data_IF_293344027437
#
_entry.id   IF_293344027437
#
_cell.length_a   1.000
_cell.length_b   1.000
_cell.length_c   1.000
_cell.angle_alpha   90.00
_cell.angle_beta   90.00
_cell.angle_gamma   90.00
#
_symmetry.space_group_name_H-M   'P 1'
#
loop_
_entity.id
_entity.type
_entity.pdbx_description
1 polymer ?
#
# COMPACT_ATOMS: atom_id res chain seq x y z
N UNK A 1 8.63 -27.63 7.70
CA UNK A 1 8.38 -26.61 8.26
C UNK A 1 9.27 -25.26 7.99
N UNK A 2 10.20 -25.40 6.89
CA UNK A 2 11.18 -24.68 6.02
C UNK A 2 10.25 -23.27 5.78
N UNK A 3 9.74 -23.78 5.05
CA UNK A 3 8.32 -22.77 4.32
C UNK A 3 7.64 -21.89 5.45
N UNK A 4 7.05 -22.97 6.47
CA UNK A 4 6.25 -22.03 7.30
C UNK A 4 7.05 -21.25 8.29
N UNK A 5 8.75 -20.97 8.29
CA UNK A 5 9.43 -20.43 9.03
C UNK A 5 8.99 -19.30 8.64
N UNK A 6 9.74 -19.04 6.97
CA UNK A 6 10.09 -18.17 6.09
C UNK A 6 8.68 -17.38 6.15
N UNK A 7 7.82 -17.44 5.45
CA UNK A 7 6.50 -16.85 5.54
C UNK A 7 5.76 -16.48 6.79
N UNK A 8 6.29 -17.40 8.14
CA UNK A 8 6.31 -16.45 9.48
C UNK A 8 6.88 -15.43 9.30
N UNK A 9 8.29 -15.17 9.25
CA UNK A 9 9.15 -14.27 9.14
C UNK A 9 9.01 -12.75 8.14
N UNK A 10 8.54 -13.43 7.27
CA UNK A 10 7.99 -12.92 5.76
C UNK A 10 6.32 -11.70 6.95
N UNK A 11 5.70 -12.50 7.35
CA UNK A 11 5.08 -11.84 7.94
C UNK A 11 4.81 -10.97 9.24
N UNK A 12 6.08 -11.46 9.78
CA UNK A 12 6.47 -10.47 11.05
C UNK A 12 6.84 -9.13 9.95
N UNK A 13 7.59 -9.19 9.23
CA UNK A 13 8.32 -8.19 8.77
C UNK A 13 7.27 -7.14 8.09
N UNK A 14 6.32 -7.83 7.63
CA UNK A 14 4.85 -6.90 6.86
C UNK A 14 4.06 -6.49 7.87
N UNK A 15 3.76 -7.30 8.85
CA UNK A 15 2.80 -6.53 9.91
C UNK A 15 3.52 -5.31 10.47
N UNK A 16 5.11 -5.70 10.71
CA UNK A 16 5.65 -4.15 10.90
C UNK A 16 5.70 -3.11 10.40
N UNK A 17 5.90 -3.19 8.99
CA UNK A 17 5.65 -2.74 8.18
C UNK A 17 4.06 -1.71 8.40
N UNK A 18 2.90 -2.24 8.28
CA UNK A 18 1.49 -1.59 7.94
C UNK A 18 1.31 -1.52 9.79
N UNK A 19 1.75 -1.99 10.57
CA UNK A 19 1.33 -1.11 12.31
C UNK A 19 2.39 0.20 11.72
N UNK A 20 3.91 0.59 11.37
CA UNK A 20 4.12 1.92 11.23
C UNK A 20 3.12 2.77 10.07
N UNK A 21 3.06 2.11 9.15
CA UNK A 21 2.22 2.74 7.79
C UNK A 21 0.49 3.39 8.88
N UNK A 22 -0.12 3.05 9.18
CA UNK A 22 -1.47 3.23 9.94
C UNK A 22 -0.83 4.07 10.97
N UNK A 23 -0.62 4.11 11.49
CA UNK A 23 0.10 4.89 12.80
C UNK A 23 0.48 6.29 12.10
N UNK A 24 1.54 6.67 11.38
CA UNK A 24 1.82 7.71 10.22
C UNK A 24 0.82 8.84 9.64
N UNK A 25 -0.19 7.65 9.13
CA UNK A 25 -1.32 7.94 8.23
C UNK A 25 -1.93 9.09 8.94
N UNK A 26 -2.55 8.80 10.27
CA UNK A 26 -3.24 9.70 10.81
C UNK A 26 -2.95 11.40 10.70
N UNK A 27 -1.49 10.94 11.65
CA UNK A 27 -0.43 12.06 12.18
C UNK A 27 -0.31 13.02 11.54
N UNK A 28 0.01 12.58 9.92
CA UNK A 28 0.57 13.46 8.79
C UNK A 28 -0.76 14.74 8.72
N UNK A 29 -1.88 14.25 9.34
CA UNK A 29 -2.65 15.72 8.95
C UNK A 29 -3.18 16.03 7.67
N UNK A 30 -3.10 14.86 6.53
CA UNK A 30 -3.54 14.73 4.99
C UNK A 30 -4.91 14.84 4.67
N UNK A 31 -5.29 15.60 5.36
CA UNK A 31 -7.26 15.07 5.03
C UNK A 31 -7.69 13.55 5.59
N UNK A 32 -9.29 13.73 4.99
CA UNK A 32 -9.53 12.52 5.37
C UNK A 32 -9.39 11.29 4.69
N UNK A 33 -8.45 11.50 3.44
CA UNK A 33 -7.98 9.86 3.07
C UNK A 33 -7.05 9.29 3.65
N UNK A 34 -6.14 10.37 3.87
CA UNK A 34 -5.22 9.32 4.33
C UNK A 34 -5.52 8.71 6.12
N UNK A 35 -6.94 8.82 6.66
CA UNK A 35 -7.44 8.36 7.63
C UNK A 35 -7.84 6.75 7.19
N UNK A 36 -8.64 7.26 6.02
CA UNK A 36 -9.73 6.02 5.25
C UNK A 36 -8.42 5.11 4.71
N UNK A 37 -7.07 5.16 4.22
CA UNK A 37 -5.93 4.51 3.88
C UNK A 37 -5.59 4.09 5.27
N UNK A 38 -5.46 4.89 6.23
CA UNK A 38 -5.05 4.35 7.66
C UNK A 38 -6.11 3.36 8.28
N UNK A 39 -6.90 3.36 8.13
CA UNK A 39 -8.53 2.64 8.79
C UNK A 39 -8.19 1.20 7.44
N UNK A 40 -7.63 1.23 6.43
CA UNK A 40 -7.72 -0.08 5.58
C UNK A 40 -6.08 -0.72 6.17
N UNK A 41 -5.54 -0.10 6.29
CA UNK A 41 -4.18 -0.85 6.76
C UNK A 41 -4.58 -1.20 8.19
N UNK A 42 -4.84 -0.48 8.96
CA UNK A 42 -5.52 -1.33 10.30
C UNK A 42 -6.16 -2.79 10.13
N UNK A 43 -6.78 -2.67 9.19
CA UNK A 43 -8.26 -3.47 9.17
C UNK A 43 -7.35 -4.93 8.66
N UNK A 44 -6.25 -4.68 7.53
CA UNK A 44 -5.09 -5.77 7.21
C UNK A 44 -4.38 -6.43 8.11
N UNK A 45 -3.46 -5.11 9.14
CA UNK A 45 -3.18 -5.95 10.47
C UNK A 45 -3.48 -6.75 11.27
N UNK A 46 -4.61 -6.80 11.29
CA UNK A 46 -5.77 -7.70 12.26
C UNK A 46 -5.71 -8.98 11.25
N UNK A 47 -5.91 -8.89 10.00
CA UNK A 47 -5.94 -10.36 9.53
C UNK A 47 -4.79 -10.95 9.21
N UNK A 48 -3.82 -10.36 8.86
CA UNK A 48 -1.81 -10.56 8.95
C UNK A 48 -1.60 -11.34 10.39
N UNK A 49 -2.08 -10.58 11.43
CA UNK A 49 -1.73 -11.04 12.64
C UNK A 49 -2.77 -12.53 12.92
N UNK A 50 -3.85 -12.30 12.56
CA UNK A 50 -4.66 -13.84 12.88
C UNK A 50 -4.05 -15.16 11.59
N UNK A 51 -3.25 -14.68 10.64
CA UNK A 51 -2.41 -15.52 10.11
C UNK A 51 -1.05 -16.24 10.73
N UNK A 52 -0.81 -14.94 11.17
CA UNK A 52 0.40 -15.37 11.84
C UNK A 52 0.50 -16.01 13.33
N UNK A 53 -0.64 -15.91 13.52
CA UNK A 53 -1.10 -16.71 14.91
C UNK A 53 -1.54 -18.37 14.63
N UNK A 54 -2.00 -18.62 13.09
CA UNK A 54 -2.48 -19.88 12.59
C UNK A 54 -0.99 -20.31 12.50
N UNK A 55 -0.04 -19.89 11.76
CA UNK A 55 0.83 -20.45 11.11
C UNK A 55 1.80 -20.53 13.07
N UNK A 56 1.64 -20.09 13.30
CA UNK A 56 2.45 -20.17 15.14
C UNK A 56 2.08 -21.44 15.73
N UNK A 57 0.91 -21.34 15.53
CA UNK A 57 -0.15 -22.55 16.35
C UNK A 57 0.52 -24.18 15.56
N UNK A 58 0.16 -23.66 14.20
CA UNK A 58 0.76 -24.97 13.33
C UNK A 58 2.47 -25.34 13.14
N UNK A 59 3.11 -24.42 13.61
CA UNK A 59 4.74 -24.45 13.80
C UNK A 59 5.20 -25.11 15.11
N UNK A 60 4.27 -24.80 16.41
CA UNK A 60 3.84 -25.31 18.03
C UNK A 60 3.60 -26.79 18.20
N UNK A 61 2.29 -27.01 17.72
CA UNK A 61 2.21 -28.01 17.17
C UNK A 61 2.93 -29.44 15.99
N UNK A 62 3.92 -28.86 16.03
CA UNK A 62 5.10 -29.25 14.59
C UNK A 62 3.97 -30.26 13.94
N UNK A 63 2.59 -29.39 13.46
CA UNK A 63 1.53 -29.83 12.37
C UNK A 63 2.14 -29.35 11.25
N UNK A 64 2.00 -29.91 9.91
CA UNK A 64 2.45 -29.56 9.02
C UNK A 64 0.87 -29.65 7.66
N UNK A 65 -0.38 -28.65 7.75
CA UNK A 65 -1.01 -28.81 6.50
C UNK A 65 -0.60 -27.64 5.76
N UNK A 66 -0.16 -28.30 4.53
CA UNK A 66 -0.40 -27.79 3.26
C UNK A 66 -1.48 -26.71 3.15
N UNK A 67 -2.72 -27.28 3.20
CA UNK A 67 -4.16 -26.62 2.82
C UNK A 67 -3.85 -25.13 3.82
N UNK A 68 -3.64 -25.47 4.95
CA UNK A 68 -3.58 -23.77 5.70
C UNK A 68 -2.56 -23.50 5.50
N UNK A 69 -1.46 -23.36 5.16
CA UNK A 69 -0.03 -22.87 4.51
C UNK A 69 -0.39 -22.12 3.27
N UNK A 70 -1.05 -22.92 2.21
CA UNK A 70 -1.15 -22.43 0.86
C UNK A 70 -2.23 -21.16 0.98
N UNK A 71 -3.32 -20.97 1.58
CA UNK A 71 -4.79 -20.37 2.10
C UNK A 71 -3.70 -19.15 2.46
N UNK A 72 -3.07 -19.29 3.52
CA UNK A 72 -2.35 -17.75 4.41
C UNK A 72 -1.29 -17.00 3.56
N UNK A 73 -0.56 -18.34 2.63
CA UNK A 73 0.40 -17.74 1.57
C UNK A 73 -0.68 -16.85 0.86
N UNK A 74 -1.64 -17.42 -0.10
CA UNK A 74 -2.74 -16.17 -1.05
C UNK A 74 -3.77 -15.36 -0.65
N UNK A 75 -3.56 -15.38 0.95
CA UNK A 75 -3.91 -14.32 2.01
C UNK A 75 -3.00 -12.94 1.86
N UNK A 76 -1.82 -13.16 2.39
CA UNK A 76 -0.59 -12.68 2.33
C UNK A 76 -0.50 -12.15 0.78
N UNK A 77 -0.29 -12.88 -0.47
CA UNK A 77 -0.39 -12.48 -1.43
C UNK A 77 -1.26 -11.02 -2.28
N UNK A 78 -2.49 -11.89 -1.56
CA UNK A 78 -3.72 -10.45 -1.96
C UNK A 78 -3.45 -9.11 -1.28
N UNK A 79 -2.90 -9.03 -0.31
CA UNK A 79 -2.17 -7.65 0.50
C UNK A 79 -1.66 -7.10 -0.60
N UNK A 80 -0.50 -7.83 -0.48
CA UNK A 80 0.90 -7.40 -1.44
C UNK A 80 0.86 -6.81 -2.90
N UNK A 81 -0.62 -7.57 -3.33
CA UNK A 81 -1.11 -7.34 -4.92
C UNK A 81 -1.73 -5.83 -4.41
N UNK A 82 -2.93 -5.52 -3.46
CA UNK A 82 -3.16 -4.40 -3.61
C UNK A 82 -2.37 -3.01 -2.87
N UNK A 83 -1.05 -3.71 -2.65
CA UNK A 83 0.08 -2.34 -2.20
C UNK A 83 0.84 -2.11 -3.68
N UNK A 84 0.80 -3.29 -4.13
CA UNK A 84 1.67 -2.79 -5.38
C UNK A 84 0.42 -2.06 -6.56
N UNK A 85 -0.72 -2.42 -6.53
CA UNK A 85 -1.64 -1.58 -7.45
C UNK A 85 -1.58 -0.02 -6.76
N UNK A 86 -1.82 0.01 -5.70
CA UNK A 86 -1.52 1.67 -5.19
C UNK A 86 -0.65 2.17 -5.32
N UNK A 87 0.43 1.71 -5.00
CA UNK A 87 2.41 1.92 -5.42
C UNK A 87 2.58 2.76 -6.87
N UNK A 88 1.69 1.29 -7.48
CA UNK A 88 2.06 1.14 -9.36
C UNK A 88 1.58 2.58 -10.26
N UNK A 89 0.18 2.58 -9.59
CA UNK A 89 -1.06 3.95 -9.73
C UNK A 89 0.04 4.98 -9.65
N UNK A 90 0.58 5.55 -8.13
CA UNK A 90 1.31 6.66 -7.69
C UNK A 90 2.63 6.62 -8.48
N UNK A 91 3.51 5.92 -9.11
CA UNK A 91 4.25 5.59 -9.21
C UNK A 91 4.72 6.53 -10.69
N UNK A 92 3.48 5.65 -11.29
CA UNK A 92 2.68 6.12 -12.93
C UNK A 92 2.52 7.17 -13.14
N UNK A 93 1.77 8.23 -12.02
CA UNK A 93 1.71 9.55 -11.29
C UNK A 93 2.85 10.70 -11.64
N UNK A 94 4.03 9.99 -10.80
CA UNK A 94 4.80 10.54 -10.80
C UNK A 94 5.97 10.33 -9.96
N UNK A 95 7.48 10.00 -11.24
CA UNK A 95 8.59 9.27 -10.81
C UNK A 95 9.51 10.14 -9.69
N UNK A 96 8.55 10.05 -8.21
CA UNK A 96 9.75 11.00 -7.27
C UNK A 96 10.49 9.97 -6.34
N UNK A 97 11.21 10.73 -4.96
CA UNK A 97 12.47 10.01 -3.91
C UNK A 97 11.21 8.57 -2.97
N UNK A 98 10.01 9.04 -3.91
CA UNK A 98 8.73 8.68 -3.06
C UNK A 98 8.31 7.07 -3.46
N UNK A 99 7.40 7.35 -4.26
CA UNK A 99 7.05 5.94 -5.35
C UNK A 99 8.25 4.68 -6.03
N UNK A 100 9.36 5.40 -6.24
CA UNK A 100 10.73 4.26 -6.37
C UNK A 100 10.75 3.56 -5.30
N UNK A 101 11.09 3.74 -3.90
CA UNK A 101 11.71 3.37 -3.17
C UNK A 101 10.18 2.37 -2.34
N UNK A 102 9.50 2.92 -2.71
CA UNK A 102 8.14 2.14 -2.21
C UNK A 102 7.93 1.43 -3.27
N UNK A 103 7.94 1.31 -4.81
CA UNK A 103 7.67 0.53 -5.33
C UNK A 103 9.16 -0.97 -5.55
N UNK A 104 10.08 -0.28 -4.90
CA UNK A 104 11.54 -0.92 -4.83
C UNK A 104 11.19 -2.04 -3.55
N UNK A 105 10.52 -1.51 -2.63
CA UNK A 105 10.15 -2.59 -1.32
C UNK A 105 9.36 -3.40 -1.88
N UNK A 106 7.87 -3.28 -2.09
CA UNK A 106 6.96 -3.48 -2.30
C UNK A 106 7.48 -5.04 -3.49
N UNK A 107 8.27 -4.45 -4.64
CA UNK A 107 8.75 -5.85 -5.67
C UNK A 107 9.73 -6.54 -4.78
N UNK A 108 10.30 -6.02 -3.97
CA UNK A 108 11.60 -6.89 -3.07
C UNK A 108 10.61 -8.10 -2.50
N UNK A 109 9.40 -7.61 -1.58
CA UNK A 109 8.69 -8.61 -0.79
C UNK A 109 7.84 -9.24 -1.76
N UNK A 110 7.02 -8.96 -3.14
CA UNK A 110 6.76 -10.02 -3.70
C UNK A 110 7.76 -11.01 -4.48
N UNK A 111 9.22 -10.21 -4.61
CA UNK A 111 9.77 -11.39 -4.73
C UNK A 111 10.45 -12.64 -4.22
N UNK A 112 10.70 -12.06 -2.31
CA UNK A 112 11.04 -12.96 -1.88
C UNK A 112 9.44 -13.65 -1.58
N UNK A 113 8.21 -13.39 -1.59
CA UNK A 113 6.95 -14.23 -1.25
C UNK A 113 7.13 -15.17 -2.57
N UNK A 114 7.14 -14.78 -3.63
CA UNK A 114 7.57 -15.63 -4.90
C UNK A 114 8.74 -17.14 -4.77
N UNK A 115 9.67 -16.98 -3.92
CA UNK A 115 10.33 -17.35 -3.48
C UNK A 115 10.13 -18.38 -2.50
N UNK A 116 8.93 -18.08 -1.72
CA UNK A 116 8.70 -19.06 -0.57
C UNK A 116 7.53 -19.63 -1.38
N UNK A 117 7.03 -19.68 -2.22
CA UNK A 117 6.46 -20.26 -2.78
C UNK A 117 6.83 -21.52 -3.66
N UNK A 118 7.72 -20.75 -4.43
CA UNK A 118 8.50 -21.24 -5.23
C UNK A 118 9.39 -22.72 -4.31
N UNK A 119 9.98 -22.72 -3.23
CA UNK A 119 10.87 -23.77 -2.41
C UNK A 119 9.26 -24.19 -1.90
N UNK A 120 8.27 -24.32 -1.73
CA UNK A 120 7.05 -25.08 -1.04
C UNK A 120 6.40 -25.54 -1.95
N UNK A 121 6.73 -25.84 -3.18
CA UNK A 121 5.75 -25.61 -4.60
C UNK A 121 4.18 -25.24 -4.44
N UNK A 122 3.79 -24.15 -4.27
CA UNK A 122 2.93 -23.24 -4.59
C UNK A 122 2.81 -22.35 -5.58
N UNK A 123 1.32 -22.77 -6.52
CA UNK A 123 1.28 -22.22 -7.86
C UNK A 123 0.90 -20.75 -7.63
N UNK A 124 2.07 -19.68 -8.24
CA UNK A 124 1.75 -18.07 -7.75
C UNK A 124 1.71 -17.31 -9.45
N UNK A 125 0.96 -17.84 -9.88
CA UNK A 125 0.75 -17.14 -11.38
C UNK A 125 -0.29 -16.67 -11.92
N UNK A 126 -1.51 -16.84 -10.86
CA UNK A 126 -2.42 -16.00 -10.55
C UNK A 126 -3.02 -14.85 -9.94
N UNK A 127 -3.49 -14.28 -10.15
CA UNK A 127 -3.92 -13.10 -9.03
C UNK A 127 -4.76 -14.01 -7.87
N UNK A 128 -4.32 -13.00 -6.91
CA UNK A 128 -5.37 -13.62 -5.80
C UNK A 128 -6.61 -13.16 -5.47
N UNK A 129 -7.45 -13.81 -4.95
CA UNK A 129 -8.83 -13.14 -4.71
C UNK A 129 -9.30 -12.67 -2.92
N UNK A 130 -10.32 -12.21 -3.13
CA UNK A 130 -10.35 -11.60 -1.78
C UNK A 130 -11.67 -12.80 -1.21
N UNK A 131 -11.30 -13.62 0.00
CA UNK A 131 -11.85 -14.36 0.74
C UNK A 131 -13.15 -14.11 2.24
N UNK A 132 -12.62 -12.54 2.64
CA UNK A 132 -13.12 -11.48 3.46
C UNK A 132 -13.83 -10.32 3.20
N UNK A 133 -14.80 -10.49 3.97
CA UNK A 133 -15.40 -8.87 3.62
C UNK A 133 -14.36 -7.57 3.63
N UNK A 134 -13.20 -7.71 4.58
CA UNK A 134 -12.25 -6.75 4.36
C UNK A 134 -11.46 -7.10 3.89
N UNK A 135 -11.16 -7.76 2.58
CA UNK A 135 -10.63 -8.19 1.70
C UNK A 135 -11.45 -7.56 1.00
N UNK A 136 -12.55 -7.92 0.56
CA UNK A 136 -13.24 -7.40 -0.98
C UNK A 136 -13.45 -5.79 -0.65
N UNK A 137 -13.35 -5.04 0.80
CA UNK A 137 -13.02 -3.88 0.66
C UNK A 137 -12.30 -3.05 0.46
N UNK A 138 -10.73 -3.70 0.79
CA UNK A 138 -9.27 -3.59 0.43
C UNK A 138 -9.37 -3.56 -0.76
N UNK A 139 -9.55 -4.58 -1.62
CA UNK A 139 -9.55 -4.55 -3.58
C UNK A 139 -10.31 -3.36 -3.49
N UNK A 140 -11.73 -3.45 -3.78
CA UNK A 140 -12.39 -1.98 -4.19
C UNK A 140 -11.71 -0.70 -3.84
N UNK A 141 -11.07 -0.46 -2.61
CA UNK A 141 -10.52 0.50 -2.39
C UNK A 141 -9.21 0.86 -2.93
N UNK A 142 -8.68 -0.35 -2.94
CA UNK A 142 -7.56 -0.16 -3.83
C UNK A 142 -7.64 0.58 -5.34
N UNK A 143 -9.09 -0.24 -5.54
CA UNK A 143 -9.08 -0.16 -6.69
C UNK A 143 -9.36 1.07 -7.12
N UNK A 144 -10.22 1.58 -6.60
CA UNK A 144 -10.89 3.38 -6.31
C UNK A 144 -9.79 4.28 -6.48
N UNK A 145 -9.34 4.04 -5.38
CA UNK A 145 -7.50 4.98 -5.05
C UNK A 145 -6.61 4.66 -6.52
N UNK A 146 -6.49 3.64 -7.24
CA UNK A 146 -5.43 3.55 -8.49
C UNK A 146 -6.41 4.22 -9.67
N UNK A 147 -7.83 4.08 -9.75
CA UNK A 147 -8.47 4.18 -10.47
C UNK A 147 -8.34 6.17 -10.80
N UNK A 148 -8.56 6.46 -9.78
CA UNK A 148 -8.46 7.93 -9.40
C UNK A 148 -7.37 8.67 -9.95
N UNK A 149 -6.17 8.38 -9.22
CA UNK A 149 -4.68 8.55 -9.39
C UNK A 149 -4.86 8.93 -11.02
N UNK A 150 -5.01 7.56 -11.81
CA UNK A 150 -4.90 7.22 -13.28
C UNK A 150 -5.84 8.23 -14.20
N UNK A 151 -6.95 8.54 -13.63
CA UNK A 151 -8.33 8.90 -14.05
C UNK A 151 -7.76 11.03 -13.90
N UNK A 152 -6.73 11.35 -13.42
CA UNK A 152 -6.59 12.38 -13.15
C UNK A 152 -5.72 12.83 -13.89
N UNK A 153 -4.29 11.19 -14.03
CA UNK A 153 -3.05 11.41 -14.78
C UNK A 153 -3.47 11.79 -16.17
N UNK A 154 -4.73 11.20 -16.97
CA UNK A 154 -5.18 11.22 -17.92
C UNK A 154 -6.02 12.57 -18.49
N UNK A 155 -6.99 12.93 -17.39
CA UNK A 155 -7.41 14.32 -17.47
C UNK A 155 -6.68 15.74 -16.99
N UNK A 156 -5.20 15.34 -16.97
CA UNK A 156 -4.52 16.54 -16.86
C UNK A 156 -3.57 16.75 -18.17
N UNK A 157 -3.32 15.46 -18.90
CA UNK A 157 -2.61 15.43 -20.22
C UNK A 157 -3.39 15.64 -21.37
N UNK A 158 -4.94 15.50 -21.14
CA UNK A 158 -5.91 16.22 -22.32
C UNK A 158 -6.29 17.61 -21.84
N UNK A 159 -6.05 18.37 -20.57
CA UNK A 159 -6.12 19.36 -20.31
C UNK A 159 -5.38 20.09 -19.42
N UNK A 160 -3.92 20.20 -19.80
CA UNK A 160 -2.68 20.66 -18.99
C UNK A 160 -3.16 21.68 -18.15
N UNK A 161 -4.26 22.67 -18.59
CA UNK A 161 -4.28 23.78 -18.01
C UNK A 161 -5.45 24.11 -17.11
N UNK A 162 -6.30 23.32 -16.67
CA UNK A 162 -7.22 22.34 -15.81
C UNK A 162 -7.41 23.10 -14.10
N UNK A 163 -8.36 23.80 -13.69
CA UNK A 163 -8.00 24.18 -12.56
C UNK A 163 -8.40 22.88 -11.96
N UNK A 164 -7.15 22.78 -10.65
CA UNK A 164 -7.16 21.50 -9.93
C UNK A 164 -7.47 23.24 -8.95
N UNK A 165 -7.86 22.19 -7.56
CA UNK A 165 -8.54 23.31 -6.04
C UNK A 165 -6.38 22.90 -5.24
N UNK A 166 -6.32 24.28 -4.80
CA UNK A 166 -4.79 24.39 -4.84
C UNK A 166 -4.45 24.53 -3.59
N UNK A 167 -5.65 24.08 -2.78
CA UNK A 167 -6.04 23.95 -1.25
C UNK A 167 -5.20 22.71 -0.77
N UNK A 168 -5.90 21.57 -1.84
CA UNK A 168 -5.20 20.05 -1.57
C UNK A 168 -4.41 20.05 -2.24
N UNK A 169 -4.25 19.78 -3.34
CA UNK A 169 -3.04 19.66 -4.15
C UNK A 169 -1.52 20.30 -3.83
N UNK A 170 -1.19 21.30 -2.90
CA UNK A 170 0.03 21.95 -2.60
C UNK A 170 1.17 21.79 -3.63
N UNK A 171 2.24 20.21 -3.27
CA UNK A 171 3.32 20.30 -3.89
C UNK A 171 2.98 19.64 -5.10
N UNK A 172 1.71 19.00 -5.23
CA UNK A 172 1.60 17.80 -5.96
C UNK A 172 1.52 18.93 -7.27
N UNK A 173 0.79 19.43 -7.37
CA UNK A 173 -0.69 20.67 -8.63
C UNK A 173 1.01 20.53 -9.61
N UNK A 174 2.70 21.23 -8.79
CA UNK A 174 3.32 21.72 -10.06
C UNK A 174 4.18 20.61 -11.09
N UNK A 175 4.13 19.14 -10.07
CA UNK A 175 4.55 18.11 -10.63
C UNK A 175 3.66 17.72 -11.66
N UNK A 176 1.95 17.84 -11.27
CA UNK A 176 0.78 17.36 -12.22
C UNK A 176 0.67 17.80 -13.16
N UNK A 177 1.14 19.06 -13.37
CA UNK A 177 0.92 20.23 -14.44
C UNK A 177 2.28 19.90 -15.07
N UNK A 178 3.30 19.30 -15.09
CA UNK A 178 4.91 19.43 -15.47
C UNK A 178 4.60 17.95 -16.17
N UNK A 179 4.18 17.27 -15.43
CA UNK A 179 4.21 15.46 -16.14
C UNK A 179 3.06 15.38 -17.26
N UNK A 180 2.13 16.33 -17.04
CA UNK A 180 1.21 16.43 -18.25
C UNK A 180 1.60 16.33 -19.83
N UNK A 181 2.54 17.79 -19.53
CA UNK A 181 3.41 18.02 -21.11
C UNK A 181 4.53 16.96 -21.47
N UNK A 182 4.93 16.87 -20.57
CA UNK A 182 6.36 15.42 -20.39
C UNK A 182 5.85 13.71 -20.23
N UNK A 183 5.71 13.14 -19.17
CA UNK A 183 5.97 11.88 -17.99
C UNK A 183 4.34 11.30 -19.11
N UNK A 184 3.35 12.07 -19.24
CA UNK A 184 2.09 11.27 -19.21
C UNK A 184 1.95 11.47 -21.22
N UNK A 185 2.42 12.09 -21.36
CA UNK A 185 2.70 11.93 -23.08
C UNK A 185 3.39 10.48 -23.62
N UNK A 186 4.45 10.28 -23.08
CA UNK A 186 5.21 9.24 -23.29
C UNK A 186 4.64 8.13 -23.42
N UNK A 187 4.36 7.45 -25.15
CA UNK A 187 3.68 6.05 -24.80
C UNK A 187 4.19 5.11 -23.62
N UNK A 188 5.22 4.81 -23.24
CA UNK A 188 6.03 4.32 -22.21
C UNK A 188 4.82 4.43 -21.37
N UNK A 189 4.77 5.63 -20.78
CA UNK A 189 3.99 6.07 -19.28
C UNK A 189 2.41 5.60 -19.74
N UNK A 190 2.09 6.82 -20.81
CA UNK A 190 0.71 6.81 -21.41
C UNK A 190 -0.15 5.28 -21.63
N UNK A 191 0.76 4.86 -21.99
CA UNK A 191 0.12 3.07 -22.54
C UNK A 191 -0.36 2.08 -20.77
N UNK A 192 0.27 2.29 -19.82
CA UNK A 192 0.05 1.24 -18.85
C UNK A 192 -0.70 2.06 -18.24
N UNK A 193 -1.10 3.80 -18.13
CA UNK A 193 -2.16 4.62 -17.55
C UNK A 193 -3.35 4.15 -17.91
N UNK A 194 -3.37 3.97 -19.17
CA UNK A 194 -4.66 3.71 -20.13
C UNK A 194 -5.32 2.54 -19.43
N UNK A 195 -4.41 1.79 -19.71
CA UNK A 195 -4.66 0.02 -20.05
C UNK A 195 -4.91 -0.33 -18.46
N UNK A 196 -4.60 0.20 -17.18
CA UNK A 196 -4.48 0.16 -15.95
C UNK A 196 -6.07 1.13 -15.62
N UNK A 197 -5.87 2.11 -16.16
CA UNK A 197 -7.50 3.17 -15.83
C UNK A 197 -8.50 2.24 -16.52
N UNK A 198 -8.46 1.91 -17.50
CA UNK A 198 -9.83 0.67 -18.39
C UNK A 198 -9.93 -0.39 -17.23
N UNK A 199 -8.65 -1.03 -16.19
CA UNK A 199 -9.08 -2.38 -15.90
C UNK A 199 -9.71 -2.02 -14.40
N UNK A 200 -9.26 -0.50 -13.71
CA UNK A 200 -9.90 -0.28 -12.66
C UNK A 200 -11.47 -0.02 -12.95
N UNK A 201 -11.53 0.47 -13.93
CA UNK A 201 -13.20 1.30 -14.06
C UNK A 201 -13.73 0.36 -14.50
N UNK A 202 -13.48 -0.78 -15.42
CA UNK A 202 -14.26 -2.04 -15.34
C UNK A 202 -14.47 -2.58 -14.12
N UNK A 203 -13.65 -2.99 -13.36
CA UNK A 203 -14.01 -3.46 -11.91
C UNK A 203 -14.99 -2.22 -11.25
N UNK A 204 -14.56 -0.98 -10.83
CA UNK A 204 -15.64 -0.71 -10.47
C UNK A 204 -17.44 -0.23 -11.22
N UNK A 205 -17.24 -0.75 -12.05
CA UNK A 205 -18.69 -0.71 -12.87
C UNK A 205 -19.46 -2.17 -12.05
N UNK A 206 -18.54 -2.86 -12.24
CA UNK A 206 -19.31 -4.59 -11.80
C UNK A 206 -19.06 -4.95 -10.68
N UNK A 207 -18.56 -4.09 -9.83
CA UNK A 207 -18.63 -4.23 -8.05
C UNK A 207 -20.20 -3.50 -7.40
N UNK A 208 -20.29 -4.53 -6.55
CA UNK A 208 -21.70 -4.29 -5.48
C UNK A 208 -21.30 -3.79 -4.35
N UNK A 209 -19.82 -3.34 -4.38
CA UNK A 209 -19.01 -2.99 -2.92
C UNK A 209 -19.22 -1.27 -2.68
N UNK A 210 -18.84 -0.58 -2.18
CA UNK A 210 -19.02 0.65 -1.89
C UNK A 210 -18.00 1.32 -1.02
N UNK A 211 -17.66 2.37 -1.48
CA UNK A 211 -16.22 3.22 -0.76
C UNK A 211 -16.57 3.14 0.65
N UNK A 212 -15.67 3.06 1.71
CA UNK A 212 -15.49 2.54 3.33
C UNK A 212 -15.63 4.18 3.38
N UNK A 213 -16.45 4.72 4.59
CA UNK A 213 -16.31 5.90 5.46
C UNK A 213 -15.57 6.51 6.11
N UNK A 214 -14.75 4.59 7.03
CA UNK A 214 -14.59 4.74 8.38
C UNK A 214 -13.02 5.63 8.11
N UNK A 215 -12.68 6.26 9.35
CA UNK A 215 -11.74 7.19 9.33
C UNK A 215 -10.80 6.88 10.54
N UNK A 216 -9.73 6.32 10.70
CA UNK A 216 -8.67 6.42 11.76
C UNK A 216 -8.49 7.53 11.78
N UNK A 217 -8.40 8.18 13.49
CA UNK A 217 -8.65 8.78 14.15
C UNK A 217 -6.83 8.88 14.53
N UNK A 218 -5.82 10.02 15.15
CA UNK A 218 -4.75 9.35 16.07
C UNK A 218 -4.56 9.05 16.73
N UNK A 219 -5.97 9.66 17.86
CA UNK A 219 -5.70 8.58 19.40
C UNK A 219 -6.01 7.41 19.10
N UNK A 220 -6.94 7.14 18.16
CA UNK A 220 -7.50 5.52 17.87
C UNK A 220 -6.23 4.41 17.33
N UNK A 221 -5.11 5.44 16.55
CA UNK A 221 -4.04 4.67 15.80
C UNK A 221 -3.05 4.63 16.81
N UNK A 222 -2.99 5.09 17.61
CA UNK A 222 -1.84 5.36 18.97
C UNK A 222 -2.48 3.94 20.02
N UNK A 223 -3.26 4.18 20.35
CA UNK A 223 -4.54 3.13 21.06
C UNK A 223 -3.95 1.75 20.09
N UNK A 224 -4.52 1.65 19.11
CA UNK A 224 -4.34 -0.03 18.20
C UNK A 224 -3.05 0.04 18.03
N UNK A 225 -2.01 0.99 17.71
CA UNK A 225 -0.57 0.73 17.68
C UNK A 225 0.00 -0.31 19.01
N UNK A 226 -0.56 -0.09 20.13
CA UNK A 226 -0.27 -0.63 21.17
C UNK A 226 -0.65 -1.86 21.60
N UNK A 227 -1.64 -2.44 21.18
CA UNK A 227 -2.73 -3.48 21.43
C UNK A 227 -1.52 -4.40 20.16
N UNK A 228 -1.34 -4.01 19.09
CA UNK A 228 -0.95 -4.60 17.70
C UNK A 228 0.69 -5.19 18.06
N UNK A 229 1.14 -4.10 18.38
CA UNK A 229 2.65 -4.32 18.91
C UNK A 229 2.96 -4.95 20.04
N UNK A 230 2.01 -5.42 21.21
CA UNK A 230 1.92 -6.26 21.79
C UNK A 230 1.50 -8.04 21.66
N UNK A 231 0.29 -8.07 20.81
CA UNK A 231 0.20 -9.10 20.02
C UNK A 231 1.29 -9.84 18.89
N UNK A 232 2.43 -8.86 18.54
CA UNK A 232 3.20 -9.12 17.25
C UNK A 232 4.58 -9.45 18.10
N UNK A 233 4.38 -8.43 19.18
CA UNK A 233 5.53 -9.22 20.18
C UNK A 233 5.53 -10.38 20.84
N UNK A 234 4.23 -11.02 21.25
CA UNK A 234 4.09 -12.28 21.72
C UNK A 234 4.29 -13.28 20.47
N UNK A 235 4.35 -12.92 19.27
CA UNK A 235 4.20 -13.96 18.81
C UNK A 235 6.02 -13.60 18.24
N UNK A 236 6.98 -13.06 17.78
CA UNK A 236 8.22 -13.18 18.16
C UNK A 236 8.72 -13.84 19.08
N UNK A 237 7.99 -13.45 20.57
CA UNK A 237 8.78 -14.51 21.74
C UNK A 237 9.01 -16.09 21.57
N UNK A 238 7.14 -16.55 21.15
CA UNK A 238 7.30 -17.53 20.83
C UNK A 238 7.68 -18.21 19.75
N UNK A 239 8.05 -17.55 18.48
CA UNK A 239 8.84 -17.83 17.32
C UNK A 239 10.33 -18.31 17.89
N UNK A 240 10.64 -16.83 18.73
CA UNK A 240 12.01 -17.43 19.38
C UNK A 240 12.38 -18.47 19.79
N UNK A 241 11.18 -19.36 20.26
CA UNK A 241 11.45 -20.38 20.82
C UNK A 241 11.95 -21.63 20.10
N UNK A 242 11.42 -21.42 19.06
CA UNK A 242 11.20 -22.76 17.88
C UNK A 242 12.58 -22.46 16.87
N UNK A 243 12.82 -20.59 16.96
CA UNK A 243 13.70 -20.98 15.90
C UNK A 243 14.39 -19.47 16.54
N UNK A 244 15.51 -19.94 17.43
CA UNK A 244 16.41 -18.98 18.13
C UNK A 244 17.36 -18.40 17.56
N UNK A 245 17.43 -19.16 16.09
CA UNK A 245 18.82 -18.69 15.03
C UNK A 245 18.37 -18.12 13.82
N UNK A 246 16.94 -17.47 14.15
CA UNK A 246 16.14 -17.29 12.86
C UNK A 246 16.98 -15.51 12.44
N UNK A 247 17.60 -14.59 11.91
CA UNK A 247 17.89 -13.84 11.37
C UNK A 247 16.96 -12.53 11.89
N UNK A 248 15.85 -12.86 12.05
CA UNK A 248 15.04 -11.83 12.64
C UNK A 248 15.54 -11.22 14.28
N UNK A 249 16.17 -12.07 14.54
CA UNK A 249 17.39 -11.89 16.08
C UNK A 249 18.70 -11.88 16.46
N UNK A 250 18.92 -11.81 14.99
CA UNK A 250 20.49 -11.41 14.54
C UNK A 250 20.43 -10.07 15.09
N UNK A 251 21.93 -9.17 15.44
CA UNK A 251 22.40 -7.67 16.30
C UNK A 251 21.94 -7.40 14.72
N UNK A 252 22.26 -7.62 13.40
CA UNK A 252 22.67 -6.98 12.21
C UNK A 252 21.27 -6.99 11.22
N UNK A 253 19.96 -7.68 11.63
CA UNK A 253 18.42 -7.10 11.44
C UNK A 253 18.02 -5.89 11.72
N UNK A 254 17.83 -5.10 10.84
CA UNK A 254 17.25 -3.94 10.71
C UNK A 254 15.31 -4.22 10.38
N UNK A 255 14.82 -4.02 11.60
CA UNK A 255 13.39 -3.59 11.40
C UNK A 255 13.09 -2.39 10.05
N UNK A 256 12.29 -2.54 8.92
CA UNK A 256 11.62 -1.54 8.08
C UNK A 256 11.83 -0.30 9.03
N UNK A 257 12.67 0.95 8.87
CA UNK A 257 12.49 2.16 9.11
C UNK A 257 11.55 3.07 8.16
N UNK A 258 10.19 3.25 8.85
CA UNK A 258 9.96 4.60 7.84
C UNK A 258 10.30 6.21 8.08
N UNK A 259 10.45 6.49 7.04
CA UNK A 259 11.34 7.78 6.83
C UNK A 259 10.26 8.73 7.94
N UNK A 260 11.08 8.96 8.95
CA UNK A 260 9.76 10.36 9.56
C UNK A 260 10.38 11.64 8.27
N UNK A 261 9.02 12.11 8.32
CA UNK A 261 8.89 14.06 7.80
C UNK A 261 9.86 14.47 8.99
N UNK A 262 11.14 14.30 8.10
CA UNK A 262 11.78 15.59 8.86
C UNK A 262 11.03 17.21 8.60
N UNK A 263 10.79 17.77 9.94
CA UNK A 263 10.52 19.43 9.67
C UNK A 263 11.78 19.91 9.37
N UNK A 264 12.24 20.56 7.51
CA UNK A 264 12.51 21.36 7.51
C UNK A 264 13.16 21.21 6.25
N UNK A 265 12.67 22.69 6.01
CA UNK A 265 13.36 23.72 4.97
C UNK A 265 13.90 23.34 3.92
N UNK A 266 14.45 22.37 3.47
CA UNK A 266 15.34 22.20 2.20
C UNK A 266 14.85 22.02 0.60
N UNK A 267 14.81 22.90 0.20
CA UNK A 267 14.28 23.10 -1.59
C UNK A 267 15.01 22.22 -2.52
N UNK A 268 13.88 21.52 -3.11
CA UNK A 268 14.78 20.34 -3.83
C UNK A 268 15.71 21.24 -5.02
N UNK A 269 17.14 20.20 -5.13
CA UNK A 269 17.91 20.56 -6.06
C UNK A 269 17.30 19.32 -7.27
N UNK A 270 17.19 19.90 -8.25
CA UNK A 270 17.14 18.73 -9.29
C UNK A 270 18.66 18.66 -10.07
N UNK A 271 18.98 17.36 -9.78
CA UNK A 271 19.92 17.10 -10.88
C UNK A 271 20.21 16.01 -11.34
N UNK A 272 19.91 15.19 -12.47
CA UNK A 272 19.90 13.91 -13.17
C UNK A 272 21.72 13.61 -13.49
N UNK A 273 22.48 12.91 -13.11
CA UNK A 273 23.36 11.76 -13.29
C UNK A 273 23.68 11.32 -12.65
N UNK A 274 23.41 9.45 -13.05
CA UNK A 274 24.19 8.22 -13.18
C UNK A 274 25.53 7.87 -12.11
N UNK A 275 25.16 6.59 -11.25
CA UNK A 275 26.02 5.83 -11.04
C UNK A 275 27.08 5.96 -10.04
N UNK A 276 26.67 4.45 -8.83
CA UNK A 276 27.52 3.73 -7.88
C UNK A 276 27.44 4.82 -6.66
N UNK A 277 26.62 4.32 -5.56
CA UNK A 277 26.90 4.57 -4.36
C UNK A 277 25.36 4.16 -3.45
N UNK A 278 25.22 3.01 -2.55
CA UNK A 278 24.82 2.58 -1.28
C UNK A 278 23.54 2.97 -1.04
N UNK A 279 22.92 1.65 -0.73
CA UNK A 279 21.67 1.20 -0.38
C UNK A 279 21.83 2.13 1.28
N UNK A 280 20.51 2.42 1.94
CA UNK A 280 20.51 3.20 3.21
C UNK A 280 20.24 4.74 2.81
N UNK A 281 19.26 5.53 2.40
CA UNK A 281 19.40 6.66 2.81
C UNK A 281 17.57 6.75 3.05
N UNK A 282 17.03 7.34 4.36
CA UNK A 282 15.64 7.74 4.59
C UNK A 282 14.83 8.08 2.98
N UNK A 283 13.41 7.38 2.94
CA UNK A 283 12.52 7.49 1.99
C UNK A 283 11.48 8.22 2.23
N UNK A 284 11.37 9.10 1.73
CA UNK A 284 10.12 10.18 2.10
C UNK A 284 8.94 10.05 1.25
N UNK A 285 8.31 10.61 2.15
CA UNK A 285 6.62 11.27 1.10
C UNK A 285 5.78 10.31 0.13
N UNK A 286 5.91 9.08 0.02
CA UNK A 286 4.61 8.05 -1.11
C UNK A 286 3.24 8.49 -0.54
N UNK A 287 3.21 8.24 0.73
CA UNK A 287 1.96 8.10 1.14
C UNK A 287 0.94 9.34 0.97
N UNK A 288 1.44 10.43 0.68
CA UNK A 288 1.25 11.95 0.80
C UNK A 288 0.50 12.88 -0.50
N UNK A 289 0.84 12.36 -1.18
CA UNK A 289 0.71 12.43 -2.78
C UNK A 289 -0.73 11.12 -3.01
N UNK A 290 -0.97 10.57 -2.67
CA UNK A 290 -1.72 9.16 -3.18
C UNK A 290 -3.03 9.77 -2.19
N UNK A 291 -2.84 10.55 -0.87
CA UNK A 291 -3.71 10.48 -0.19
C UNK A 291 -3.86 12.46 -0.11
N UNK A 292 -3.68 12.89 -0.53
CA UNK A 292 -3.43 14.32 -1.14
C UNK A 292 -4.97 14.43 -2.41
N UNK A 293 -4.58 13.65 -3.08
CA UNK A 293 -5.64 13.71 -4.44
C UNK A 293 -6.68 12.38 -4.10
N UNK A 294 -7.27 12.10 -2.94
CA UNK A 294 -8.55 11.37 -2.45
C UNK A 294 -9.93 12.18 -2.16
N UNK A 295 -9.06 13.33 -1.69
CA UNK A 295 -9.79 14.52 -1.16
C UNK A 295 -10.27 15.31 -2.23
N UNK A 296 -9.81 15.55 -3.27
CA UNK A 296 -10.02 16.38 -4.65
C UNK A 296 -11.06 15.37 -5.32
N UNK A 297 -10.56 14.18 -5.20
CA UNK A 297 -11.61 13.01 -5.83
C UNK A 297 -13.26 13.04 -5.03
N UNK A 298 -13.20 13.14 -3.80
CA UNK A 298 -14.20 12.93 -2.88
C UNK A 298 -14.77 13.98 -2.92
N UNK A 299 -14.22 15.18 -2.84
CA UNK A 299 -14.90 16.58 -3.11
C UNK A 299 -15.69 16.25 -5.01
N UNK A 300 -15.00 15.72 -5.91
CA UNK A 300 -15.73 15.78 -7.31
C UNK A 300 -16.49 14.84 -7.78
N UNK A 301 -16.59 13.53 -6.75
CA UNK A 301 -17.66 12.77 -6.68
C UNK A 301 -18.80 12.92 -5.92
N UNK A 302 -19.14 13.94 -4.64
CA UNK A 302 -19.93 14.60 -4.25
C UNK A 302 -20.59 15.96 -5.10
N UNK A 303 -19.76 16.44 -6.18
CA UNK A 303 -20.24 17.04 -6.59
C UNK A 303 -21.13 16.86 -8.08
N UNK A 304 -20.57 15.10 -8.48
CA UNK A 304 -20.82 14.42 -9.32
C UNK A 304 -22.35 14.14 -9.05
N UNK A 305 -22.30 13.23 -7.68
CA UNK A 305 -23.54 12.87 -7.18
C UNK A 305 -24.53 13.96 -7.05
N UNK A 306 -23.98 15.35 -6.80
CA UNK A 306 -25.36 16.35 -6.77
C UNK A 306 -26.04 16.51 -7.89
N UNK A 307 -25.12 16.97 -9.28
CA UNK A 307 -25.81 16.63 -10.12
C UNK A 307 -25.93 15.93 -10.99
N UNK A 308 -26.03 14.16 -10.45
CA UNK A 308 -27.10 13.26 -11.32
C UNK A 308 -28.24 13.51 -10.24
N UNK A 309 -28.19 14.07 -9.05
CA UNK A 309 -29.64 13.99 -8.27
C UNK A 309 -30.43 15.27 -8.51
N UNK A 310 -29.89 15.88 -9.75
CA UNK A 310 -30.48 17.15 -9.83
C UNK A 310 -31.54 17.18 -11.69
N UNK A 311 -30.63 16.45 -12.26
CA UNK A 311 -31.31 15.56 -13.55
C UNK A 311 -32.32 14.41 -13.78
N UNK A 312 -32.91 14.47 -12.58
CA UNK A 312 -33.70 13.23 -12.74
C UNK A 312 -34.91 13.73 -11.77
N UNK A 313 -36.06 14.46 -12.56
CA UNK A 313 -37.46 14.79 -11.91
C UNK A 313 -38.20 13.73 -11.80
#
# INVERSE_FOLDING_TARGET
MKSQKELFEFLCELIDIQIKKYVALPKIGIGPDARLNGQLVFEEVNELLGFAEQLMAEMESKSVSSELFSSIFEQVKFYLEQEHLRGYAGWLLDENNIHTPLMARVNEQIRRLNGIASSANIPCFSSSRPITETQKQTEYDSVAIAFYILDLAIKIAENPEMELDDKSLKHALPILKRNATTRYCKEEFAHPIRELHKKCSSFLQQSDSQKSNTLLDKADANAYEKKHREQWSNLLKRYKKIAPDSLLFAPEHEWYKIGKLADEKTKPKSTYSTQNLTLFGGVTLGVVLVCMLISYFMKQQNDENLFNSTLNP
#
